data_IF_142264228579
#
_entry.id   IF_142264228579
#
_cell.length_a   1.000
_cell.length_b   1.000
_cell.length_c   1.000
_cell.angle_alpha   90.00
_cell.angle_beta   90.00
_cell.angle_gamma   90.00
#
_symmetry.space_group_name_H-M   'P 1'
#
loop_
_entity.id
_entity.type
_entity.pdbx_description
1 polymer ?
#
# COMPACT_ATOMS: atom_id res chain seq x y z
N UNK A 1 37.63 -19.55 37.96
CA UNK A 1 36.05 -18.14 37.62
C UNK A 1 36.04 -18.15 36.11
N UNK A 2 37.02 -17.57 35.54
CA UNK A 2 36.67 -17.51 33.78
C UNK A 2 35.23 -18.27 33.27
N UNK A 3 34.85 -19.61 33.26
CA UNK A 3 34.23 -20.41 32.73
C UNK A 3 32.58 -20.23 33.16
N UNK A 4 32.06 -19.61 34.51
CA UNK A 4 31.09 -19.21 34.75
C UNK A 4 30.56 -17.83 34.47
N UNK A 5 31.50 -17.33 34.05
CA UNK A 5 31.20 -15.63 33.88
C UNK A 5 30.72 -16.22 32.66
N UNK A 6 31.42 -16.87 31.82
CA UNK A 6 31.38 -17.10 30.12
C UNK A 6 30.17 -17.38 29.67
N UNK A 7 29.38 -18.38 30.80
CA UNK A 7 28.24 -18.91 30.38
C UNK A 7 27.07 -17.86 30.71
N UNK A 8 27.30 -17.43 31.64
CA UNK A 8 26.13 -16.04 32.21
C UNK A 8 26.25 -15.17 30.99
N UNK A 9 27.52 -14.91 30.74
CA UNK A 9 27.15 -13.74 29.11
C UNK A 9 26.36 -14.53 27.67
N UNK A 10 27.19 -15.58 27.33
CA UNK A 10 26.39 -16.15 26.47
C UNK A 10 24.43 -16.60 26.93
N UNK A 11 24.29 -16.80 28.02
CA UNK A 11 22.90 -16.60 28.62
C UNK A 11 22.23 -15.79 28.23
N UNK A 12 22.89 -14.09 28.64
CA UNK A 12 22.11 -12.77 28.30
C UNK A 12 22.25 -12.44 26.70
N UNK A 13 23.32 -13.33 25.88
CA UNK A 13 23.05 -12.67 24.45
C UNK A 13 21.72 -13.05 23.83
N UNK A 14 21.45 -14.74 23.92
CA UNK A 14 20.73 -15.35 23.62
C UNK A 14 19.13 -14.63 23.81
N UNK A 15 18.58 -14.16 24.89
CA UNK A 15 17.82 -13.43 25.21
C UNK A 15 17.10 -12.38 24.44
N UNK A 16 18.04 -11.46 23.42
CA UNK A 16 17.68 -10.09 22.83
C UNK A 16 17.12 -10.87 21.23
N UNK A 17 17.04 -11.95 20.55
CA UNK A 17 16.49 -12.40 19.54
C UNK A 17 14.87 -12.53 19.20
N UNK A 18 14.50 -12.67 20.41
CA UNK A 18 13.04 -12.68 20.65
C UNK A 18 11.47 -11.63 20.46
N UNK A 19 12.42 -10.26 20.10
CA UNK A 19 11.49 -9.19 20.33
C UNK A 19 11.08 -8.73 18.71
N UNK A 20 11.42 -9.57 17.71
CA UNK A 20 11.49 -9.04 16.44
C UNK A 20 10.20 -9.83 15.41
N UNK A 21 8.98 -10.07 16.60
CA UNK A 21 7.92 -10.59 15.65
C UNK A 21 7.19 -9.95 14.87
N UNK A 22 6.90 -9.95 13.63
CA UNK A 22 6.11 -8.63 12.60
C UNK A 22 4.60 -9.44 13.21
N UNK A 23 3.89 -8.38 14.41
CA UNK A 23 2.23 -8.21 14.12
C UNK A 23 1.53 -7.81 13.50
N UNK A 24 1.03 -9.06 12.66
CA UNK A 24 0.54 -9.10 11.31
C UNK A 24 -0.89 -8.82 12.43
N UNK A 25 -1.56 -7.43 12.25
CA UNK A 25 -3.21 -7.03 12.50
C UNK A 25 -3.72 -7.37 11.05
N UNK A 26 -4.35 -8.65 11.26
CA UNK A 26 -5.24 -8.63 10.06
C UNK A 26 -6.84 -7.38 10.23
N UNK A 27 -7.06 -6.84 9.49
CA UNK A 27 -8.00 -5.94 9.53
C UNK A 27 -9.28 -6.50 9.02
N UNK A 28 -10.14 -6.71 10.03
CA UNK A 28 -11.01 -7.88 9.10
C UNK A 28 -11.59 -6.50 8.34
N UNK A 29 -12.09 -7.23 6.80
CA UNK A 29 -12.85 -6.02 5.89
C UNK A 29 -13.77 -5.74 6.43
N UNK A 30 -14.03 -4.51 6.83
CA UNK A 30 -14.85 -3.96 7.43
C UNK A 30 -15.83 -3.79 6.10
N UNK A 31 -16.69 -4.04 6.43
CA UNK A 31 -18.17 -4.26 5.58
C UNK A 31 -18.14 -2.85 4.57
N UNK A 32 -17.39 -2.79 3.81
CA UNK A 32 -17.99 -1.57 2.21
C UNK A 32 -19.16 -1.39 2.27
N UNK A 33 -19.58 -0.70 3.07
CA UNK A 33 -21.43 -0.43 2.52
C UNK A 33 -21.88 -0.49 0.97
N UNK A 34 -21.80 -1.39 0.33
CA UNK A 34 -22.05 -1.23 -1.13
C UNK A 34 -22.96 -0.10 -0.77
N UNK A 35 -23.13 1.14 -1.39
CA UNK A 35 -24.91 1.85 -2.17
C UNK A 35 -25.19 0.89 -2.87
N UNK A 36 -26.39 0.43 -2.49
CA UNK A 36 -26.99 -0.07 -3.91
C UNK A 36 -27.26 0.88 -4.58
N UNK A 37 -26.20 1.40 -6.11
CA UNK A 37 -27.18 2.17 -6.33
C UNK A 37 -27.70 1.50 -7.22
N UNK A 38 -28.79 2.31 -7.34
CA UNK A 38 -30.17 1.59 -8.32
C UNK A 38 -29.59 1.63 -9.48
N UNK A 39 -29.46 0.58 -10.43
CA UNK A 39 -29.02 0.64 -11.26
C UNK A 39 -29.91 0.74 -13.28
N UNK A 40 -29.54 2.23 -13.19
CA UNK A 40 -30.18 2.40 -14.60
C UNK A 40 -29.26 1.62 -15.50
N UNK A 41 -29.50 0.71 -15.93
CA UNK A 41 -29.78 -0.19 -16.73
C UNK A 41 -28.84 0.20 -18.40
N UNK A 42 -27.56 1.09 -18.87
CA UNK A 42 -27.00 1.41 -19.54
C UNK A 42 -25.71 2.08 -19.79
N UNK A 43 -24.63 1.55 -20.03
CA UNK A 43 -23.21 1.56 -19.83
C UNK A 43 -22.88 0.88 -18.35
N UNK A 44 -23.38 -0.17 -18.55
CA UNK A 44 -22.28 -1.31 -18.08
C UNK A 44 -20.78 -1.17 -18.69
N UNK A 45 -19.65 -0.39 -17.39
CA UNK A 45 -18.36 0.08 -17.64
C UNK A 45 -18.18 -2.03 -17.77
N UNK A 46 -18.04 -2.40 -19.13
CA UNK A 46 -17.85 -3.35 -19.64
C UNK A 46 -16.51 -3.99 -18.26
N UNK A 47 -16.36 -4.00 -16.89
CA UNK A 47 -14.84 -4.43 -16.79
C UNK A 47 -14.12 -5.30 -17.03
N UNK A 48 -13.12 -5.02 -17.83
CA UNK A 48 -12.55 -5.51 -19.12
C UNK A 48 -11.19 -5.64 -18.29
N UNK A 49 -11.46 -6.74 -17.71
CA UNK A 49 -10.65 -7.69 -17.09
C UNK A 49 -10.30 -8.31 -18.39
N UNK A 50 -8.94 -7.77 -19.04
CA UNK A 50 -7.50 -8.54 -20.10
C UNK A 50 -7.45 -9.24 -18.48
N UNK A 51 -8.13 -10.26 -18.06
CA UNK A 51 -7.42 -11.30 -17.31
C UNK A 51 -6.31 -12.11 -17.56
N UNK A 52 -5.86 -11.29 -18.06
CA UNK A 52 -3.77 -12.15 -17.87
C UNK A 52 -3.17 -10.61 -18.31
N UNK A 53 -2.74 -10.10 -16.92
CA UNK A 53 -1.39 -9.85 -16.88
C UNK A 53 -0.32 -10.52 -17.08
N UNK A 54 0.42 -9.88 -18.59
CA UNK A 54 1.17 -11.12 -18.99
C UNK A 54 2.54 -10.72 -17.84
N UNK A 55 2.83 -12.08 -17.46
CA UNK A 55 3.94 -11.98 -16.37
C UNK A 55 5.11 -12.28 -16.82
N UNK A 56 6.60 -11.66 -16.73
CA UNK A 56 6.19 -10.81 -15.36
C UNK A 56 5.92 -9.42 -15.27
N UNK A 57 5.20 -8.89 -14.73
CA UNK A 57 4.57 -7.61 -14.91
C UNK A 57 5.52 -6.92 -14.20
N UNK A 58 5.46 -5.59 -14.78
CA UNK A 58 6.69 -4.66 -14.29
C UNK A 58 6.26 -2.93 -14.56
N UNK A 59 6.51 -2.33 -13.27
CA UNK A 59 5.62 -1.19 -13.87
C UNK A 59 6.36 -0.05 -12.92
N UNK A 60 7.10 1.16 -13.68
CA UNK A 60 8.27 2.01 -12.78
C UNK A 60 7.70 3.47 -12.79
N UNK A 61 6.31 3.97 -13.37
CA UNK A 61 5.80 4.68 -13.47
C UNK A 61 6.33 5.94 -14.50
N UNK A 62 7.43 5.86 -14.74
CA UNK A 62 8.05 6.89 -15.52
C UNK A 62 7.34 7.47 -16.53
N UNK A 63 6.15 6.59 -17.32
CA UNK A 63 5.48 7.31 -18.46
C UNK A 63 4.04 8.07 -18.18
N UNK A 64 3.89 8.39 -16.86
CA UNK A 64 2.77 8.66 -16.27
C UNK A 64 3.03 10.13 -15.63
N UNK A 65 1.79 11.15 -15.62
CA UNK A 65 1.88 12.08 -14.37
C UNK A 65 0.27 12.38 -13.98
N UNK A 66 0.48 12.54 -12.75
CA UNK A 66 -1.08 12.41 -11.59
C UNK A 66 -1.51 11.06 -11.32
N UNK A 67 -2.23 10.27 -12.52
CA UNK A 67 -2.81 9.19 -12.38
C UNK A 67 -1.76 7.96 -13.07
N UNK A 68 -2.07 6.54 -12.84
CA UNK A 68 -1.41 6.21 -13.33
C UNK A 68 -2.25 5.65 -14.59
N UNK A 69 -0.90 4.40 -15.23
CA UNK A 69 -1.83 4.47 -17.06
C UNK A 69 -2.72 3.01 -16.52
N UNK A 70 -3.95 4.10 -16.90
CA UNK A 70 -5.31 2.75 -16.87
C UNK A 70 -5.10 1.57 -17.44
N UNK A 71 -4.25 1.53 -18.84
CA UNK A 71 -4.33 0.59 -19.59
C UNK A 71 -3.50 -1.28 -18.57
N UNK A 72 -2.81 -0.59 -17.45
CA UNK A 72 -2.02 -0.93 -16.66
C UNK A 72 -2.65 -1.24 -14.98
N UNK A 73 -3.37 -0.40 -14.51
CA UNK A 73 -4.38 -0.22 -13.17
C UNK A 73 -5.55 0.35 -13.60
N UNK A 74 -6.60 -0.38 -12.76
CA UNK A 74 -8.06 -0.32 -12.86
C UNK A 74 -8.45 0.84 -11.77
N UNK A 75 -8.08 1.17 -11.08
CA UNK A 75 -8.01 2.18 -10.34
C UNK A 75 -7.14 3.24 -9.79
N UNK A 76 -7.27 4.52 -9.62
CA UNK A 76 -6.59 5.89 -9.92
C UNK A 76 -6.56 6.61 -7.64
N UNK A 77 -6.22 5.53 -7.45
CA UNK A 77 -5.94 5.91 -6.11
C UNK A 77 -4.41 6.71 -5.22
N UNK A 78 -4.00 6.71 -6.04
CA UNK A 78 -2.51 6.78 -5.88
C UNK A 78 -2.02 8.06 -7.03
N UNK A 79 -0.96 9.28 -6.49
CA UNK A 79 -0.50 9.79 -7.44
C UNK A 79 0.87 10.05 -7.49
N UNK A 80 0.69 9.74 -9.17
CA UNK A 80 2.35 9.72 -9.52
C UNK A 80 2.89 11.21 -9.81
N UNK A 81 4.28 11.65 -9.23
CA UNK A 81 4.68 12.72 -8.97
C UNK A 81 6.22 12.21 -8.91
N UNK A 82 6.68 14.27 -9.21
CA UNK A 82 8.34 14.12 -9.01
C UNK A 82 8.33 15.14 -8.17
N UNK A 83 7.47 15.41 -7.19
CA UNK A 83 8.00 16.67 -6.28
C UNK A 83 8.00 16.16 -4.45
N UNK A 84 7.10 14.75 -4.40
CA UNK A 84 7.18 14.57 -3.11
C UNK A 84 8.31 13.49 -2.58
N UNK A 85 9.21 12.59 -4.03
CA UNK A 85 9.98 11.45 -3.18
C UNK A 85 11.24 12.48 -3.33
N UNK A 86 12.17 12.02 -2.33
CA UNK A 86 13.54 12.72 -1.88
C UNK A 86 14.25 11.80 -2.48
N UNK A 87 15.76 11.92 -3.57
CA UNK A 87 16.75 11.73 -4.23
C UNK A 87 15.98 10.09 -4.91
N UNK A 88 14.95 10.24 -5.68
CA UNK A 88 14.51 9.04 -6.08
C UNK A 88 15.51 8.66 -7.10
N UNK A 89 15.23 7.74 -7.34
CA UNK A 89 16.58 6.73 -8.23
C UNK A 89 15.55 7.06 -9.90
N UNK A 90 14.77 7.24 -10.24
CA UNK A 90 13.71 7.96 -11.78
C UNK A 90 12.74 8.93 -11.30
N UNK A 91 12.22 9.37 -12.15
CA UNK A 91 11.13 10.27 -12.25
C UNK A 91 9.49 9.33 -12.96
N UNK A 92 8.45 10.15 -12.10
CA UNK A 92 6.97 8.95 -11.91
C UNK A 92 6.97 8.20 -10.73
N UNK A 93 7.07 8.85 -9.57
CA UNK A 93 6.62 8.26 -8.66
C UNK A 93 5.28 8.53 -7.88
N UNK A 94 4.54 6.72 -8.20
CA UNK A 94 3.46 7.19 -7.03
C UNK A 94 3.49 6.89 -5.46
N UNK A 95 2.61 8.00 -5.47
CA UNK A 95 2.47 8.20 -3.86
C UNK A 95 1.06 7.75 -3.08
N UNK A 96 1.04 6.67 -2.30
CA UNK A 96 0.19 6.45 -1.35
C UNK A 96 0.16 6.79 -0.15
N UNK A 97 -0.66 8.25 0.31
CA UNK A 97 -0.66 9.34 1.44
C UNK A 97 -1.51 9.09 2.12
N UNK A 98 -2.50 8.47 1.91
CA UNK A 98 -3.38 8.85 2.96
C UNK A 98 -4.73 9.70 2.27
N UNK A 99 -4.72 10.61 1.10
CA UNK A 99 -5.36 12.17 0.48
C UNK A 99 -6.06 11.40 -0.53
N UNK A 100 -7.42 12.20 -0.58
CA UNK A 100 -8.35 11.73 -1.99
C UNK A 100 -7.83 12.80 -2.76
N UNK A 101 -8.65 12.78 -4.00
CA UNK A 101 -8.47 13.77 -5.05
C UNK A 101 -8.04 15.25 -4.82
N UNK A 102 -8.77 15.83 -3.70
CA UNK A 102 -8.53 17.24 -3.51
C UNK A 102 -7.75 17.36 -2.63
N UNK A 103 -6.11 16.28 -1.87
CA UNK A 103 -5.52 16.38 -1.32
C UNK A 103 -5.41 16.06 0.10
N UNK A 104 -7.08 16.37 0.84
CA UNK A 104 -7.91 15.78 2.21
C UNK A 104 -7.90 14.43 2.49
N UNK A 105 -7.28 14.58 3.82
CA UNK A 105 -7.55 12.31 4.18
C UNK A 105 -8.53 12.08 3.80
N UNK A 106 -8.73 10.74 3.85
CA UNK A 106 -9.72 10.16 3.82
C UNK A 106 -10.76 10.12 5.10
N UNK A 107 -9.95 10.11 5.92
CA UNK A 107 -10.87 10.14 7.49
C UNK A 107 -10.40 11.05 8.33
N UNK A 108 -8.67 10.48 8.94
CA UNK A 108 -8.19 11.53 10.02
C UNK A 108 -6.86 10.96 9.71
N UNK A 109 -6.10 11.72 10.59
CA UNK A 109 -4.67 12.25 10.42
C UNK A 109 -3.67 11.77 11.78
N UNK A 110 -4.77 11.29 12.55
CA UNK A 110 -4.68 10.68 13.73
C UNK A 110 -3.99 9.57 13.47
N UNK A 111 -2.63 8.97 14.26
CA UNK A 111 -1.73 8.00 14.30
C UNK A 111 -2.26 6.93 15.04
N UNK A 112 -3.31 7.13 16.00
CA UNK A 112 -3.76 5.90 16.63
C UNK A 112 -4.90 5.59 15.77
N UNK A 113 -5.81 6.25 15.03
CA UNK A 113 -6.89 5.53 14.17
C UNK A 113 -6.33 4.90 13.07
N UNK A 114 -7.09 3.54 13.07
CA UNK A 114 -7.18 2.73 11.93
C UNK A 114 -7.74 3.21 10.42
N UNK A 115 -7.34 3.55 9.81
CA UNK A 115 -7.85 4.06 8.83
C UNK A 115 -7.78 3.55 7.22
N UNK A 116 -8.23 3.53 6.09
CA UNK A 116 -8.04 2.90 4.80
C UNK A 116 -6.75 3.73 4.60
N UNK A 117 -6.38 3.10 3.68
CA UNK A 117 -4.93 3.72 2.87
C UNK A 117 -5.34 3.76 1.43
N UNK A 118 -4.05 4.34 0.46
CA UNK A 118 -4.62 4.12 -1.21
C UNK A 118 -4.06 2.54 -1.69
N UNK A 119 -4.39 2.09 -2.73
CA UNK A 119 -4.14 0.75 -2.90
C UNK A 119 -4.27 0.95 -4.68
N UNK A 120 -3.44 0.11 -5.08
CA UNK A 120 -3.70 0.23 -6.83
C UNK A 120 -3.48 -1.75 -7.11
N UNK A 121 -4.82 -1.56 -8.03
CA UNK A 121 -5.29 -2.72 -9.05
C UNK A 121 -4.98 -3.26 -10.11
N UNK A 122 -4.42 -3.76 -10.63
CA UNK A 122 -3.85 -4.18 -11.94
C UNK A 122 -4.95 -5.33 -12.44
#
# INVERSE_FOLDING_TARGET
MQLKSIVITLAFSMSYSMFAQPFIRLQPFAKRQIKTLEKNTENEISFKITDTLNLPFFEDFSNTSGYPDAKRWLDNLVWVNNTFPKKAPNFGVATFDHLNAHGNPYQTLDKREMVFADSLSS
#
